data_IF_268089538391
#
_entry.id   IF_268089538391
#
_cell.length_a   1.000
_cell.length_b   1.000
_cell.length_c   1.000
_cell.angle_alpha   90.00
_cell.angle_beta   90.00
_cell.angle_gamma   90.00
#
_symmetry.space_group_name_H-M   'P 1'
#
loop_
_entity.id
_entity.type
_entity.pdbx_description
1 polymer ?
#
# COMPACT_ATOMS: atom_id res chain seq x y z
N UNK A 1 4.13 -0.33 7.69
CA UNK A 1 4.59 -0.44 5.89
C UNK A 1 3.13 -0.54 4.91
N UNK A 2 2.33 -1.12 5.44
CA UNK A 2 1.35 -1.02 4.91
C UNK A 2 0.44 0.23 3.97
N UNK A 3 0.44 1.17 5.31
CA UNK A 3 0.03 2.88 4.81
C UNK A 3 0.62 3.49 3.89
N UNK A 4 1.64 3.66 3.38
CA UNK A 4 2.50 4.37 2.69
C UNK A 4 3.02 3.29 1.33
N UNK A 5 2.21 1.93 1.09
CA UNK A 5 2.58 1.19 0.06
C UNK A 5 2.00 1.91 -1.21
N UNK A 6 1.15 2.23 -1.47
CA UNK A 6 0.11 3.10 -2.02
C UNK A 6 1.06 4.39 -2.79
N UNK A 7 1.74 5.01 -2.17
CA UNK A 7 2.81 5.87 -2.89
C UNK A 7 3.86 5.53 -4.04
N UNK A 8 4.19 4.05 -3.50
CA UNK A 8 4.94 3.49 -4.52
C UNK A 8 4.84 2.92 -5.27
N UNK A 9 3.32 2.24 -5.16
CA UNK A 9 2.74 1.46 -6.08
C UNK A 9 1.84 2.60 -7.03
N UNK A 10 1.64 3.58 -7.29
CA UNK A 10 0.82 4.45 -7.69
C UNK A 10 2.60 5.60 -8.18
N UNK A 11 3.65 5.10 -8.60
CA UNK A 11 4.48 5.81 -8.77
C UNK A 11 4.32 7.25 -10.03
N UNK A 12 5.12 8.02 -10.25
CA UNK A 12 4.74 8.76 -11.71
C UNK A 12 5.74 8.43 -12.46
N UNK A 13 5.02 7.55 -13.30
CA UNK A 13 6.13 7.32 -14.93
C UNK A 13 5.78 8.12 -15.95
N UNK A 14 6.97 8.39 -16.61
CA UNK A 14 6.89 9.58 -18.16
C UNK A 14 6.23 8.55 -18.56
N UNK A 15 5.28 9.25 -19.50
CA UNK A 15 4.59 8.62 -20.67
C UNK A 15 4.41 9.90 -21.82
N UNK A 16 4.16 9.31 -22.51
CA UNK A 16 4.33 10.01 -24.03
C UNK A 16 3.37 9.85 -25.17
N UNK A 17 2.73 10.46 -26.30
CA UNK A 17 1.81 10.06 -27.19
C UNK A 17 2.56 8.74 -28.21
N UNK A 18 1.55 8.01 -28.47
CA UNK A 18 2.02 6.83 -29.83
C UNK A 18 1.59 7.67 -30.90
N UNK A 19 2.61 7.56 -31.85
CA UNK A 19 2.08 7.82 -33.26
C UNK A 19 2.31 6.71 -34.31
N UNK A 20 1.33 6.12 -34.41
CA UNK A 20 0.96 5.02 -35.17
C UNK A 20 2.18 4.97 -36.63
N UNK A 21 1.83 6.05 -37.19
CA UNK A 21 3.06 6.78 -38.41
C UNK A 21 4.52 6.57 -38.38
N UNK A 22 4.94 6.80 -36.81
CA UNK A 22 6.12 6.83 -36.46
C UNK A 22 7.00 5.85 -36.20
N UNK A 23 5.72 4.97 -36.04
CA UNK A 23 6.55 3.50 -34.74
C UNK A 23 5.79 2.21 -35.47
N UNK A 24 5.89 1.71 -35.91
CA UNK A 24 5.87 0.44 -36.42
C UNK A 24 6.12 -0.78 -34.71
N UNK A 25 7.00 -0.46 -34.01
CA UNK A 25 7.01 -1.68 -32.80
C UNK A 25 7.32 -0.92 -32.01
N UNK A 26 6.51 -0.67 -30.28
CA UNK A 26 7.22 -0.47 -28.95
C UNK A 26 8.37 -0.81 -28.56
N UNK A 27 9.58 -0.05 -29.27
CA UNK A 27 10.87 0.06 -28.73
C UNK A 27 11.20 1.29 -28.36
N UNK A 28 12.30 1.17 -26.86
CA UNK A 28 12.19 2.17 -25.97
C UNK A 28 11.40 3.67 -25.85
N UNK A 29 11.66 4.01 -24.96
CA UNK A 29 11.14 5.17 -24.67
C UNK A 29 11.87 6.37 -25.01
N UNK A 30 12.00 6.83 -26.10
CA UNK A 30 12.84 7.77 -26.99
C UNK A 30 12.21 9.11 -26.65
N UNK A 31 12.82 10.52 -27.19
CA UNK A 31 12.26 12.04 -26.65
C UNK A 31 11.49 11.88 -28.23
N UNK A 32 10.37 12.57 -27.59
CA UNK A 32 9.49 12.79 -28.89
C UNK A 32 9.64 13.78 -30.06
N UNK A 33 9.73 13.90 -31.32
CA UNK A 33 10.15 14.87 -32.42
C UNK A 33 9.73 15.89 -31.86
N UNK A 34 10.09 17.12 -31.89
CA UNK A 34 9.65 18.65 -31.81
C UNK A 34 8.26 18.67 -32.80
N UNK A 35 8.30 18.37 -33.42
CA UNK A 35 7.04 18.68 -34.44
C UNK A 35 5.91 17.55 -34.33
N UNK A 36 6.17 16.77 -33.38
CA UNK A 36 4.67 15.74 -33.16
C UNK A 36 4.14 15.75 -31.62
N UNK A 37 4.61 16.56 -30.38
CA UNK A 37 4.29 17.00 -29.20
C UNK A 37 3.73 18.76 -28.99
N UNK A 38 3.27 19.29 -28.37
CA UNK A 38 3.18 20.59 -28.49
C UNK A 38 4.59 20.52 -26.90
N UNK A 39 5.21 21.92 -26.86
CA UNK A 39 6.00 22.06 -25.84
C UNK A 39 5.81 22.36 -24.80
N UNK A 40 5.89 21.12 -23.74
CA UNK A 40 5.48 21.75 -22.18
C UNK A 40 3.73 21.06 -21.81
N UNK A 41 3.48 20.29 -23.20
CA UNK A 41 2.29 19.44 -22.83
C UNK A 41 2.06 18.23 -22.12
N UNK A 42 3.05 17.96 -21.07
CA UNK A 42 3.14 16.75 -20.41
C UNK A 42 3.13 15.47 -21.37
N UNK A 43 3.00 15.13 -22.64
CA UNK A 43 2.36 14.15 -23.52
C UNK A 43 0.73 13.82 -23.87
N UNK A 44 0.00 14.72 -23.38
CA UNK A 44 -1.31 14.78 -23.12
C UNK A 44 -2.13 14.99 -24.36
N UNK A 45 -0.98 15.75 -25.31
CA UNK A 45 -1.50 16.46 -26.51
C UNK A 45 -0.61 16.12 -27.62
N UNK A 46 -1.01 16.26 -28.74
CA UNK A 46 -0.48 15.83 -30.04
C UNK A 46 -0.97 16.89 -31.24
N UNK A 47 0.25 16.98 -32.18
CA UNK A 47 -0.17 18.01 -32.97
C UNK A 47 -0.91 17.06 -33.86
N UNK A 48 -1.94 17.42 -34.79
CA UNK A 48 -2.86 16.86 -35.92
C UNK A 48 -1.62 16.19 -36.92
N UNK A 49 -2.10 15.40 -37.65
CA UNK A 49 -1.75 14.61 -38.43
C UNK A 49 -2.86 14.73 -40.14
N UNK A 50 -1.86 15.06 -41.31
CA UNK A 50 -2.26 15.23 -42.55
C UNK A 50 -1.83 13.84 -43.50
N UNK A 51 -1.42 13.31 -43.15
CA UNK A 51 -0.75 12.39 -43.63
C UNK A 51 -0.24 10.86 -42.91
N UNK A 52 -0.18 9.52 -43.71
CA UNK A 52 0.41 8.76 -43.19
C UNK A 52 1.91 8.53 -42.85
N UNK A 53 2.71 9.29 -43.58
CA UNK A 53 4.29 9.16 -42.88
C UNK A 53 4.61 10.14 -42.24
N UNK A 54 6.13 9.51 -41.56
CA UNK A 54 6.55 10.50 -40.45
C UNK A 54 7.51 11.54 -40.65
N UNK A 55 7.31 12.35 -41.25
CA UNK A 55 8.08 13.65 -41.60
C UNK A 55 7.45 15.14 -40.78
N UNK A 56 8.52 15.72 -40.68
CA UNK A 56 7.75 17.08 -40.40
C UNK A 56 7.15 18.12 -41.02
N UNK A 57 6.86 17.76 -42.38
CA UNK A 57 5.65 18.42 -43.76
C UNK A 57 4.24 17.91 -43.03
N UNK A 58 4.27 16.15 -42.16
CA UNK A 58 3.30 15.72 -42.49
C UNK A 58 2.12 16.58 -40.80
N UNK A 59 2.78 17.11 -40.05
CA UNK A 59 2.09 17.62 -39.10
C UNK A 59 2.13 18.96 -38.65
N UNK A 60 1.04 19.53 -38.81
CA UNK A 60 -0.07 20.91 -38.76
C UNK A 60 0.49 21.32 -37.41
N UNK A 61 1.23 22.02 -36.84
CA UNK A 61 2.36 22.63 -35.32
C UNK A 61 1.11 23.45 -34.96
N UNK A 62 -0.36 23.96 -35.63
CA UNK A 62 -0.99 25.19 -35.11
C UNK A 62 -2.37 24.35 -34.69
N UNK A 63 -3.01 22.85 -35.06
CA UNK A 63 -3.85 21.95 -34.38
C UNK A 63 -3.34 21.14 -33.42
N UNK A 64 -4.03 21.02 -32.20
CA UNK A 64 -3.75 20.25 -30.95
C UNK A 64 -4.83 19.56 -31.10
N UNK A 65 -4.60 18.59 -30.74
CA UNK A 65 -5.55 17.10 -30.72
C UNK A 65 -5.18 16.72 -29.33
N UNK A 66 -6.17 15.52 -28.84
CA UNK A 66 -5.92 15.20 -27.35
C UNK A 66 -5.31 13.69 -27.76
N UNK A 67 -4.38 12.79 -27.31
CA UNK A 67 -4.04 11.54 -27.61
C UNK A 67 -4.43 10.87 -27.08
N UNK A 68 -4.41 9.51 -27.82
CA UNK A 68 -5.43 8.66 -27.65
C UNK A 68 -4.64 7.17 -26.86
N UNK A 69 -3.20 7.27 -27.53
CA UNK A 69 -2.57 5.95 -26.99
C UNK A 69 -1.13 6.86 -26.80
N UNK A 70 -1.22 6.14 -25.55
CA UNK A 70 1.00 6.28 -25.08
C UNK A 70 1.70 5.20 -24.98
N UNK A 71 2.92 5.82 -24.47
CA UNK A 71 4.21 4.77 -24.88
C UNK A 71 4.36 5.13 -23.52
N UNK A 72 5.10 4.18 -22.71
CA UNK A 72 5.30 4.39 -20.93
C UNK A 72 6.52 4.16 -21.37
N UNK A 73 7.72 4.86 -20.47
CA UNK A 73 8.90 4.28 -20.14
C UNK A 73 9.54 3.29 -19.14
N UNK A 74 8.54 3.04 -18.51
CA UNK A 74 8.26 1.39 -17.93
C UNK A 74 6.43 1.18 -18.09
N UNK A 75 6.94 0.41 -19.11
CA UNK A 75 5.86 -0.51 -19.51
C UNK A 75 4.90 -1.58 -17.99
N UNK A 76 5.90 -2.24 -17.16
CA UNK A 76 5.66 -2.86 -15.94
C UNK A 76 5.16 -1.76 -14.92
N UNK A 77 4.61 -0.58 -14.92
CA UNK A 77 4.15 0.28 -14.14
C UNK A 77 3.22 0.45 -13.61
N UNK A 78 2.28 0.65 -12.78
CA UNK A 78 0.65 0.68 -11.96
C UNK A 78 0.07 1.73 -13.25
N UNK A 79 0.64 2.61 -13.97
CA UNK A 79 -0.01 4.12 -14.40
C UNK A 79 -0.12 3.36 -15.95
N UNK A 80 0.61 2.26 -16.49
CA UNK A 80 1.09 1.88 -17.84
C UNK A 80 -0.05 0.59 -18.09
N UNK A 81 0.01 -0.40 -17.05
CA UNK A 81 -0.89 -1.63 -16.97
C UNK A 81 -2.60 -1.07 -16.67
N UNK A 82 -2.96 -0.09 -16.03
CA UNK A 82 -4.01 0.74 -16.10
C UNK A 82 -4.61 1.59 -16.79
N UNK A 83 -3.56 2.23 -17.92
CA UNK A 83 -3.43 3.01 -19.26
C UNK A 83 -4.04 4.83 -18.67
N UNK A 84 -3.63 4.62 -17.47
CA UNK A 84 -3.86 5.97 -16.65
C UNK A 84 -2.94 7.23 -16.95
N UNK A 85 -2.54 7.05 -18.25
CA UNK A 85 -1.72 8.49 -18.72
C UNK A 85 -2.85 9.59 -18.93
N UNK A 86 -2.36 10.98 -18.73
CA UNK A 86 -3.25 12.24 -18.38
C UNK A 86 -4.26 12.04 -17.35
N UNK A 87 -4.51 11.36 -16.76
CA UNK A 87 -5.42 11.28 -15.71
C UNK A 87 -4.46 10.91 -14.46
N UNK A 88 -3.98 12.26 -14.17
CA UNK A 88 -3.37 12.65 -12.35
C UNK A 88 -4.30 12.05 -11.80
N UNK A 89 -5.61 12.54 -11.53
CA UNK A 89 -6.52 12.48 -10.56
C UNK A 89 -6.59 11.38 -10.35
N UNK A 90 -7.00 9.88 -10.80
CA UNK A 90 -6.61 9.21 -11.00
C UNK A 90 -5.89 8.35 -9.91
N UNK A 91 -4.52 8.50 -10.11
CA UNK A 91 -3.30 7.95 -8.99
C UNK A 91 -3.16 9.04 -7.68
N UNK A 92 -3.93 10.37 -7.66
CA UNK A 92 -4.02 10.65 -6.71
C UNK A 92 -5.03 9.96 -5.65
N UNK A 93 -6.16 9.89 -6.37
CA UNK A 93 -7.52 9.17 -5.86
C UNK A 93 -7.56 8.05 -5.14
N UNK A 94 -6.23 7.12 -5.07
CA UNK A 94 -5.44 6.07 -4.73
C UNK A 94 -5.42 6.11 -3.35
N UNK A 95 -4.49 7.23 -3.07
CA UNK A 95 -4.04 7.77 -1.70
C UNK A 95 -4.99 8.16 -1.13
N UNK A 96 -5.81 8.90 -1.64
CA UNK A 96 -7.70 9.77 -1.15
C UNK A 96 -8.07 8.44 -0.65
N UNK A 97 -8.67 7.34 -1.25
CA UNK A 97 -9.12 6.18 -0.92
C UNK A 97 -8.91 5.29 0.17
N UNK A 98 -7.69 5.26 0.30
CA UNK A 98 -6.84 4.91 1.48
C UNK A 98 -6.79 5.67 2.24
N UNK A 99 -6.88 6.78 2.69
CA UNK A 99 -6.82 7.41 3.93
C UNK A 99 -8.71 7.43 4.03
N UNK A 100 -9.53 7.76 3.45
CA UNK A 100 -10.55 7.12 3.34
C UNK A 100 -11.36 6.31 4.24
N UNK A 101 -10.49 5.03 4.14
CA UNK A 101 -10.07 3.71 4.25
C UNK A 101 -9.90 3.63 5.78
N UNK A 102 -8.78 4.18 5.90
CA UNK A 102 -8.06 4.29 7.30
C UNK A 102 -9.06 4.84 7.62
N UNK A 103 -9.50 6.08 7.87
CA UNK A 103 -10.33 6.60 8.62
C UNK A 103 -11.84 5.87 9.14
N UNK A 104 -12.42 5.19 8.32
CA UNK A 104 -13.16 4.37 8.34
C UNK A 104 -13.10 3.05 9.48
N UNK A 105 -11.65 2.48 9.27
CA UNK A 105 -11.02 1.56 10.08
C UNK A 105 -11.34 2.10 11.55
N UNK A 106 -10.45 3.08 11.74
CA UNK A 106 -10.26 3.69 13.06
C UNK A 106 -11.61 3.64 14.14
N UNK A 107 -12.97 3.72 13.33
CA UNK A 107 -13.92 3.63 13.01
C UNK A 107 -14.40 2.28 14.76
N UNK A 108 -14.28 1.32 13.30
CA UNK A 108 -14.80 -0.14 13.39
C UNK A 108 -13.75 -0.77 14.42
N UNK A 109 -12.50 -0.81 14.07
CA UNK A 109 -11.22 -1.48 14.67
C UNK A 109 -11.72 -0.63 15.99
N UNK A 110 -11.40 0.31 16.78
CA UNK A 110 -11.84 0.36 18.07
C UNK A 110 -12.53 -0.28 18.80
N UNK A 111 -13.76 -0.36 18.16
CA UNK A 111 -15.16 -0.95 18.87
C UNK A 111 -14.69 -2.49 18.56
N UNK A 112 -14.03 -3.10 17.81
CA UNK A 112 -14.03 -4.49 17.47
C UNK A 112 -12.94 -5.00 18.28
N UNK A 113 -11.81 -4.14 18.50
CA UNK A 113 -10.33 -4.64 19.39
C UNK A 113 -10.94 -4.81 20.60
N UNK A 114 -12.21 -3.67 21.59
CA UNK A 114 -12.61 -3.99 22.79
C UNK A 114 -13.21 -4.79 23.10
N UNK A 115 -14.39 -5.60 21.90
CA UNK A 115 -15.34 -6.72 21.95
C UNK A 115 -14.97 -7.44 21.78
N UNK A 116 -14.08 -8.23 20.79
CA UNK A 116 -13.33 -9.12 20.60
C UNK A 116 -11.90 -9.61 21.19
N UNK A 117 -11.19 -8.56 21.93
CA UNK A 117 -9.98 -8.91 22.65
C UNK A 117 -8.84 -8.31 21.71
N UNK A 118 -7.95 -7.71 22.33
CA UNK A 118 -6.83 -7.09 21.75
C UNK A 118 -5.85 -8.18 21.03
N UNK A 119 -5.76 -9.44 21.30
CA UNK A 119 -4.89 -10.51 20.34
C UNK A 119 -5.71 -10.29 19.08
N UNK A 120 -6.94 -10.96 18.88
CA UNK A 120 -8.04 -10.85 17.87
C UNK A 120 -7.65 -9.38 17.13
N UNK A 121 -7.61 -8.93 17.65
CA UNK A 121 -7.69 -7.22 17.31
C UNK A 121 -6.45 -7.01 16.66
N UNK A 122 -5.31 -7.99 16.71
CA UNK A 122 -3.99 -7.90 16.08
C UNK A 122 -4.10 -8.67 14.82
N UNK A 123 -4.68 -9.85 14.47
CA UNK A 123 -4.20 -11.33 14.10
C UNK A 123 -5.58 -11.11 12.60
N UNK A 124 -6.33 -10.44 13.32
CA UNK A 124 -7.83 -10.94 11.94
C UNK A 124 -7.62 -8.80 11.29
N UNK A 125 -7.13 -7.90 11.75
CA UNK A 125 -6.61 -7.15 10.88
C UNK A 125 -5.70 -7.11 10.05
N UNK A 126 -3.92 -7.81 10.96
CA UNK A 126 -2.78 -8.85 10.10
C UNK A 126 -3.73 -9.50 8.57
N UNK A 127 -4.47 -9.94 8.99
CA UNK A 127 -4.77 -11.73 7.96
C UNK A 127 -5.44 -10.66 6.93
N UNK A 128 -6.50 -9.97 6.85
CA UNK A 128 -7.05 -9.18 6.41
C UNK A 128 -6.12 -8.12 5.71
N UNK A 129 -5.20 -7.37 5.98
CA UNK A 129 -4.35 -6.87 5.11
C UNK A 129 -3.85 -7.42 3.98
N UNK A 130 -3.07 -8.79 4.74
CA UNK A 130 -2.49 -10.03 3.56
C UNK A 130 -3.45 -10.56 2.65
N UNK A 131 -4.47 -10.71 3.03
CA UNK A 131 -5.41 -11.11 1.93
C UNK A 131 -5.64 -10.40 0.81
N UNK A 132 -5.99 -8.97 1.26
CA UNK A 132 -6.22 -7.94 0.48
C UNK A 132 -5.68 -7.71 -0.38
N UNK A 133 -4.17 -7.62 0.11
CA UNK A 133 -2.84 -6.59 -0.11
C UNK A 133 -3.00 -7.50 -1.29
N UNK A 134 -2.63 -9.14 -1.07
CA UNK A 134 -2.43 -9.80 -2.23
C UNK A 134 -3.43 -9.80 -2.98
N UNK A 135 -4.86 -10.10 -3.15
CA UNK A 135 -5.60 -10.19 -3.48
C UNK A 135 -5.66 -8.46 -4.54
N UNK A 136 -5.70 -7.77 -4.09
CA UNK A 136 -4.95 -6.22 -5.33
C UNK A 136 -3.67 -6.93 -6.29
N UNK A 137 -2.44 -7.36 -5.71
CA UNK A 137 -2.15 -7.35 -6.79
C UNK A 137 -2.08 -8.52 -7.99
N UNK A 138 -3.39 -8.73 -7.79
CA UNK A 138 -4.41 -9.54 -8.52
C UNK A 138 -4.75 -9.08 -9.69
N UNK A 139 -5.35 -7.79 -9.17
CA UNK A 139 -6.80 -6.68 -9.49
C UNK A 139 -6.17 -6.26 -11.36
N UNK A 140 -6.97 -7.10 -12.38
CA UNK A 140 -6.85 -6.44 -14.15
C UNK A 140 -7.48 -5.11 -14.18
N UNK A 141 -8.76 -4.83 -12.89
CA UNK A 141 -9.18 -3.41 -13.52
C UNK A 141 -9.17 -2.67 -12.20
N UNK A 142 -9.07 -1.33 -12.80
CA UNK A 142 -8.41 0.01 -12.10
C UNK A 142 -9.86 -0.13 -10.73
N UNK A 143 -11.03 -0.14 -10.93
CA UNK A 143 -12.04 -0.30 -10.16
C UNK A 143 -11.57 -1.25 -9.10
N UNK A 144 -11.64 -2.55 -9.28
CA UNK A 144 -11.39 -3.51 -8.54
C UNK A 144 -10.12 -3.04 -7.66
N UNK A 145 -8.71 -2.86 -8.11
CA UNK A 145 -8.07 -2.32 -7.63
C UNK A 145 -8.57 -1.26 -6.28
N UNK A 146 -8.88 0.08 -6.39
CA UNK A 146 -9.23 0.93 -5.21
C UNK A 146 -10.49 0.12 -4.37
N UNK A 147 -11.47 -0.76 -4.83
CA UNK A 147 -12.25 -1.40 -4.21
C UNK A 147 -11.40 -2.50 -2.91
N UNK A 148 -10.57 -3.35 -3.38
CA UNK A 148 -9.58 -3.83 -2.29
C UNK A 148 -8.61 -2.37 -1.72
N UNK A 149 -8.17 -2.31 -2.46
CA UNK A 149 -7.43 -0.88 -1.61
C UNK A 149 -7.81 -0.20 -0.52
N UNK A 150 -9.39 0.18 -0.36
CA UNK A 150 -10.39 0.61 0.65
C UNK A 150 -11.18 -0.61 1.38
N UNK A 151 -11.08 -1.56 1.19
CA UNK A 151 -11.08 -2.72 1.83
C UNK A 151 -9.86 -2.99 3.04
N UNK A 152 -8.70 -3.18 2.60
CA UNK A 152 -7.50 -3.33 2.66
C UNK A 152 -6.84 -2.10 3.78
N UNK A 153 -7.26 -1.12 3.47
CA UNK A 153 -7.08 0.39 4.71
C UNK A 153 -8.07 0.12 5.49
N UNK A 154 -9.40 -0.29 5.52
CA UNK A 154 -10.70 0.33 6.21
C UNK A 154 -10.15 -1.48 7.52
N UNK A 155 -9.90 -2.58 7.03
CA UNK A 155 -9.73 -3.93 8.41
C UNK A 155 -8.25 -3.70 8.02
N UNK A 156 -7.22 -3.58 7.26
CA UNK A 156 -5.75 -4.55 7.94
C UNK A 156 -5.21 -2.90 8.67
N UNK A 157 -5.55 -2.13 10.06
CA UNK A 157 -4.64 -1.35 10.63
C UNK A 157 -4.74 -2.45 11.58
N UNK A 158 -3.21 -3.09 11.88
CA UNK A 158 -2.70 -4.20 12.95
C UNK A 158 -1.86 -2.85 13.89
N UNK A 159 -1.23 -1.90 13.45
CA UNK A 159 -0.34 -1.23 13.81
C UNK A 159 -0.83 -0.74 15.52
N UNK A 160 -2.19 0.18 15.38
CA UNK A 160 -2.88 0.79 16.43
C UNK A 160 -3.36 -0.37 18.01
N UNK A 161 -3.79 -1.48 17.42
CA UNK A 161 -3.74 -2.23 18.23
C UNK A 161 -2.80 -3.14 19.32
N UNK A 162 -1.86 -3.02 18.05
CA UNK A 162 0.06 -3.59 18.48
C UNK A 162 0.53 -2.59 19.88
N UNK A 163 0.68 -1.15 19.40
CA UNK A 163 1.16 -0.50 20.11
C UNK A 163 0.46 -0.42 21.53
N UNK A 164 -1.20 -0.46 21.80
CA UNK A 164 -1.79 -0.43 22.98
C UNK A 164 -1.64 -1.64 23.83
N UNK A 165 -1.35 -2.87 23.13
CA UNK A 165 -1.65 -4.16 23.90
C UNK A 165 -0.18 -4.37 24.28
N UNK A 166 1.12 -3.63 23.88
CA UNK A 166 2.28 -3.38 24.15
C UNK A 166 2.44 -2.43 25.09
N UNK A 167 1.84 -1.41 25.22
CA UNK A 167 1.86 -0.70 26.74
C UNK A 167 0.95 -1.22 28.25
N UNK A 168 0.32 -1.99 27.76
CA UNK A 168 -0.59 -2.74 28.22
C UNK A 168 0.11 -3.96 29.12
N UNK A 169 0.78 -4.57 28.76
CA UNK A 169 1.69 -5.48 28.68
C UNK A 169 3.39 -4.75 29.96
N UNK A 170 3.35 -4.00 29.60
CA UNK A 170 5.04 -3.10 29.83
C UNK A 170 4.59 -2.67 31.48
N UNK A 171 5.51 -2.20 32.27
CA UNK A 171 5.31 -1.53 33.54
C UNK A 171 5.82 -0.05 33.23
N UNK A 172 4.71 0.73 34.05
CA UNK A 172 4.68 2.23 33.84
C UNK A 172 6.34 3.07 33.50
N UNK A 173 7.11 2.50 34.10
CA UNK A 173 8.28 3.34 33.39
C UNK A 173 9.08 2.32 32.80
N UNK A 174 8.60 1.44 31.81
CA UNK A 174 9.40 1.03 30.85
C UNK A 174 8.71 1.38 29.65
N UNK A 175 7.53 1.77 29.84
CA UNK A 175 6.42 2.32 28.53
C UNK A 175 7.40 3.12 27.61
N UNK A 176 8.21 4.52 27.90
CA UNK A 176 8.99 4.85 27.31
C UNK A 176 9.96 4.36 25.99
N UNK A 177 10.75 3.46 26.60
CA UNK A 177 11.85 2.80 25.89
C UNK A 177 11.39 1.21 25.32
N UNK A 178 9.40 1.19 25.46
CA UNK A 178 8.81 0.32 24.41
C UNK A 178 8.73 1.27 22.84
N UNK A 179 7.79 2.84 23.56
CA UNK A 179 7.72 3.62 22.50
C UNK A 179 8.54 3.57 21.81
N UNK A 180 9.96 4.06 21.87
CA UNK A 180 11.30 4.33 21.56
C UNK A 180 11.81 2.89 20.22
N UNK A 181 11.61 1.97 21.08
CA UNK A 181 11.73 0.84 20.55
C UNK A 181 11.02 0.13 19.35
N UNK A 182 9.20 0.75 19.32
CA UNK A 182 8.66 0.80 18.46
C UNK A 182 8.84 1.49 17.22
N UNK A 183 9.18 2.93 17.33
CA UNK A 183 9.79 3.87 16.76
C UNK A 183 10.89 3.24 15.27
N UNK A 184 11.63 2.66 16.29
CA UNK A 184 13.30 2.41 15.79
C UNK A 184 12.79 1.57 14.77
N UNK A 185 12.10 0.46 15.23
CA UNK A 185 10.93 -0.81 14.17
C UNK A 185 10.61 -0.40 13.04
N UNK A 186 9.84 0.79 13.71
CA UNK A 186 9.30 1.50 11.99
C UNK A 186 9.79 1.86 10.96
N UNK A 187 10.94 2.79 11.61
CA UNK A 187 11.82 3.34 10.85
C UNK A 187 12.56 2.84 10.01
N UNK A 188 13.32 1.16 10.80
CA UNK A 188 13.73 0.35 9.96
C UNK A 188 13.30 -0.47 8.73
N UNK A 189 11.42 -0.74 9.23
CA UNK A 189 10.75 -0.98 8.61
C UNK A 189 10.64 -0.62 7.56
N UNK A 190 10.59 0.91 7.05
CA UNK A 190 10.58 1.80 6.44
C UNK A 190 12.05 1.86 5.47
N UNK A 191 12.70 1.41 5.58
CA UNK A 191 14.22 1.21 5.30
C UNK A 191 14.30 0.38 3.90
N UNK A 192 13.72 -0.78 4.95
CA UNK A 192 13.95 -2.10 3.98
C UNK A 192 12.71 -2.26 3.18
N UNK A 193 11.64 -1.49 3.17
CA UNK A 193 10.36 -1.07 2.29
C UNK A 193 11.01 -0.62 0.96
N UNK A 194 11.61 0.78 1.67
CA UNK A 194 12.46 1.45 0.06
C UNK A 194 13.04 0.60 -0.13
N UNK A 195 14.10 -0.43 0.20
CA UNK A 195 14.69 -0.97 -0.70
C UNK A 195 14.13 -2.07 -1.31
N UNK A 196 13.46 -2.60 -0.65
CA UNK A 196 12.84 -3.45 -1.63
C UNK A 196 11.72 -3.10 -2.96
N UNK A 197 11.36 -2.03 -2.78
CA UNK A 197 11.11 -0.95 -4.12
C UNK A 197 12.19 -0.99 -4.99
N UNK A 198 13.34 -0.53 -4.54
CA UNK A 198 14.58 -0.73 -5.09
C UNK A 198 14.54 -1.67 -5.73
N UNK A 199 14.79 -3.01 -5.47
CA UNK A 199 15.22 -4.63 -5.89
C UNK A 199 14.09 -4.64 -6.83
N UNK A 200 12.60 -4.67 -6.41
CA UNK A 200 11.70 -5.09 -7.14
C UNK A 200 11.19 -4.05 -8.08
N UNK A 201 11.20 -3.68 -9.51
CA UNK A 201 10.89 -3.07 -9.99
C UNK A 201 9.45 -3.36 -10.37
N UNK A 202 8.98 -4.45 -10.94
CA UNK A 202 7.30 -4.46 -11.38
C UNK A 202 6.68 -4.66 -9.63
N UNK A 203 5.62 -3.52 -9.79
CA UNK A 203 4.62 -2.91 -8.82
C UNK A 203 4.20 -4.50 -8.37
N UNK A 204 3.50 -5.15 -9.03
CA UNK A 204 2.89 -6.28 -8.85
C UNK A 204 3.37 -7.45 -7.21
N UNK A 205 4.94 -7.52 -8.03
CA UNK A 205 5.41 -8.38 -7.33
C UNK A 205 6.12 -8.01 -6.02
N UNK A 206 6.27 -6.89 -5.91
CA UNK A 206 6.75 -5.17 -5.06
C UNK A 206 5.54 -5.98 -3.77
N UNK A 207 4.05 -5.64 -4.20
CA UNK A 207 2.90 -5.71 -2.94
C UNK A 207 3.03 -6.84 -2.27
N UNK A 208 2.89 -8.56 -3.67
CA UNK A 208 3.13 -9.46 -3.22
C UNK A 208 4.52 -9.79 -2.36
N UNK A 209 5.44 -9.22 -2.24
CA UNK A 209 6.62 -9.77 -1.46
C UNK A 209 6.56 -8.83 0.38
N UNK A 210 5.05 -7.55 0.11
CA UNK A 210 5.40 -6.57 1.09
C UNK A 210 4.14 -7.71 2.44
N UNK A 211 3.18 -7.88 1.69
CA UNK A 211 1.98 -8.75 1.99
C UNK A 211 2.20 -10.30 2.42
N UNK A 212 2.74 -10.81 1.66
CA UNK A 212 3.43 -12.25 1.88
C UNK A 212 3.97 -12.57 3.26
N UNK A 213 4.68 -11.66 4.00
CA UNK A 213 5.17 -11.98 5.29
C UNK A 213 4.06 -11.79 6.06
N UNK A 214 2.86 -10.73 5.86
CA UNK A 214 2.07 -10.56 7.07
C UNK A 214 0.94 -12.08 6.79
N UNK A 215 0.80 -12.82 5.87
CA UNK A 215 0.41 -14.05 6.40
C UNK A 215 0.86 -15.03 7.82
N UNK A 216 2.01 -14.79 8.13
CA UNK A 216 2.66 -14.94 9.24
C UNK A 216 2.19 -14.89 10.77
N UNK A 217 1.05 -13.63 10.28
CA UNK A 217 0.42 -13.60 11.60
C UNK A 217 -0.49 -14.15 12.04
N UNK A 218 -1.20 -15.22 11.98
CA UNK A 218 -1.55 -16.78 11.79
C UNK A 218 -0.85 -17.50 12.98
N UNK A 219 0.57 -17.18 12.99
CA UNK A 219 1.48 -18.04 14.34
C UNK A 219 1.71 -17.13 15.63
N UNK A 220 0.95 -15.75 15.16
CA UNK A 220 1.24 -14.97 16.90
C UNK A 220 -0.33 -15.11 17.50
N UNK A 221 -0.91 -15.76 16.85
CA UNK A 221 -2.26 -16.52 17.36
C UNK A 221 -1.98 -17.35 18.26
N UNK A 222 -0.60 -18.61 18.07
CA UNK A 222 -0.09 -19.36 19.08
C UNK A 222 0.88 -19.05 19.53
N UNK A 223 1.80 -17.90 19.05
CA UNK A 223 2.78 -16.96 20.36
C UNK A 223 2.12 -16.68 21.46
N UNK A 224 1.13 -15.30 21.19
CA UNK A 224 0.59 -14.48 21.82
C UNK A 224 -0.66 -14.54 22.83
N UNK A 225 0.04 -13.93 24.18
CA UNK A 225 -1.13 -14.40 25.19
C UNK A 225 -2.25 -13.11 25.13
N UNK A 226 -3.60 -13.30 25.83
CA UNK A 226 -4.41 -12.25 25.73
C UNK A 226 -4.22 -11.09 26.95
N UNK A 227 -4.52 -9.75 26.39
CA UNK A 227 -4.24 -8.71 27.74
C UNK A 227 -5.29 -9.30 28.49
N UNK A 228 -4.35 -9.12 30.38
CA UNK A 228 -4.69 -9.19 31.36
C UNK A 228 -5.78 -8.50 31.71
N UNK A 229 -5.84 -7.28 31.56
CA UNK A 229 -7.03 -6.29 31.64
C UNK A 229 -8.02 -6.17 30.84
N UNK A 230 -8.04 -7.01 29.85
CA UNK A 230 -9.33 -7.47 28.93
C UNK A 230 -10.09 -8.49 29.51
N UNK A 231 -9.10 -9.59 29.85
CA UNK A 231 -9.40 -10.71 30.51
C UNK A 231 -10.52 -10.58 31.58
N UNK A 232 -9.81 -9.29 32.76
CA UNK A 232 -10.67 -9.09 33.99
C UNK A 232 -11.96 -8.11 33.62
N UNK A 233 -11.77 -7.21 32.34
CA UNK A 233 -12.78 -6.39 32.30
C UNK A 233 -14.11 -7.44 31.79
N UNK A 234 -13.93 -8.35 30.86
CA UNK A 234 -14.89 -9.67 30.53
C UNK A 234 -14.99 -10.66 31.64
N UNK A 235 -14.85 -10.45 32.73
CA UNK A 235 -14.89 -11.35 34.07
C UNK A 235 -14.21 -12.60 34.06
N UNK A 236 -13.27 -13.26 33.05
CA UNK A 236 -12.57 -14.07 33.04
C UNK A 236 -11.27 -14.04 34.00
N UNK A 237 -11.28 -14.27 34.99
CA UNK A 237 -10.81 -14.33 36.39
C UNK A 237 -9.63 -15.31 36.46
N UNK A 238 -10.64 -16.74 35.82
CA UNK A 238 -9.22 -17.47 35.69
C UNK A 238 -8.54 -17.73 35.02
N UNK A 239 -8.35 -17.11 34.16
CA UNK A 239 -7.90 -17.09 32.93
C UNK A 239 -6.57 -16.08 32.99
N UNK A 240 -7.37 -15.01 33.29
CA UNK A 240 -5.90 -13.79 33.83
C UNK A 240 -5.13 -14.44 35.18
N UNK A 241 -5.94 -15.24 36.30
CA UNK A 241 -4.85 -15.64 37.25
C UNK A 241 -4.19 -16.15 36.51
N UNK A 242 -4.26 -17.75 35.63
CA UNK A 242 -3.11 -18.59 34.83
C UNK A 242 -2.06 -17.62 34.65
N UNK A 243 -2.86 -16.72 33.53
CA UNK A 243 -1.96 -16.27 32.71
C UNK A 243 -0.84 -15.29 33.71
N UNK A 244 -1.32 -14.36 34.71
CA UNK A 244 -0.44 -14.17 35.70
C UNK A 244 0.53 -14.97 36.82
N UNK A 245 0.18 -16.09 36.88
CA UNK A 245 0.89 -17.30 37.34
C UNK A 245 1.72 -17.47 36.57
N UNK A 246 1.43 -17.43 35.25
CA UNK A 246 2.67 -17.75 34.30
C UNK A 246 4.15 -16.33 33.37
N UNK A 247 3.41 -15.31 34.03
CA UNK A 247 4.05 -14.32 34.16
C UNK A 247 5.14 -14.31 35.52
N UNK A 248 4.02 -14.34 36.34
CA UNK A 248 5.30 -14.25 37.59
C UNK A 248 6.44 -15.23 37.80
N UNK A 249 6.16 -16.49 37.03
CA UNK A 249 7.17 -17.40 36.84
C UNK A 249 8.22 -16.54 35.84
N UNK A 250 7.90 -16.72 35.05
CA UNK A 250 8.82 -16.00 34.13
C UNK A 250 9.36 -15.06 34.60
N UNK A 251 9.03 -13.78 35.02
CA UNK A 251 10.06 -12.96 36.23
C UNK A 251 10.47 -13.67 37.60
N UNK A 252 10.74 -14.79 37.81
CA UNK A 252 11.15 -15.43 38.79
C UNK A 252 10.53 -14.60 40.02
N UNK A 253 8.88 -14.26 40.16
CA UNK A 253 8.80 -13.80 41.10
C UNK A 253 8.47 -14.59 42.20
N UNK A 254 7.77 -15.72 42.04
CA UNK A 254 7.38 -16.82 42.74
C UNK A 254 8.35 -17.55 43.07
N UNK A 255 9.49 -17.59 43.86
CA UNK A 255 10.66 -18.31 44.51
C UNK A 255 9.90 -19.61 45.38
#
# INVERSE_FOLDING_TARGET
>A
MHCINYVIVAEETHYRCRFEQCESEIKDFETPYNFTTPHNSRGCYRYSSNSEECYPTSFNTSIVEPCDEWIYKKQDSFVAEFHLACQDWKRTFVGTIHSIGLMCGLFFQGQLSDRIGRKAAIIIPGLAAAIFGIAKSYATTYFCYIILEWFEATLGDNCSPTVILGGELVHSEHRLYQQIFFCVMAALGGVLFSLAAYLVPYWRHFVQLIYAPSLLFILYYFIMDESVRWLLSKGKKEKATKLLLKMAKLNNIFR
#
